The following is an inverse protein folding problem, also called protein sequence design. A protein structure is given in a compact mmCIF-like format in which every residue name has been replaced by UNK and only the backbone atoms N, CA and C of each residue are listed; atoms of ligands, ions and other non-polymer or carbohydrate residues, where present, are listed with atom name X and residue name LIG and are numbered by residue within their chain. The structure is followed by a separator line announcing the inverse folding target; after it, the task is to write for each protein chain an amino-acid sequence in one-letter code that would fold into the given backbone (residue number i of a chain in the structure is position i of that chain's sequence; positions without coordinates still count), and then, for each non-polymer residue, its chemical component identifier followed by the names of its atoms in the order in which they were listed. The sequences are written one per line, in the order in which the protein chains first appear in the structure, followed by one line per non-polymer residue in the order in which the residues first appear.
data_IF_825829516298
#
_entry.id   IF_825829516298
#
_cell.length_a   1.000
_cell.length_b   1.000
_cell.length_c   1.000
_cell.angle_alpha   90.00
_cell.angle_beta   90.00
_cell.angle_gamma   90.00
#
_symmetry.space_group_name_H-M   'P 1'
#
loop_
_entity.id
_entity.type
_entity.pdbx_description
1 polymer ?
#
# COMPACT_ATOMS: atom_id res chain seq x y z
N UNK A 1 -16.43 2.47 32.65
CA UNK A 1 -17.33 3.46 31.38
C UNK A 1 -17.14 2.68 29.92
N UNK A 2 -18.49 2.15 29.50
CA UNK A 2 -18.42 1.45 28.67
C UNK A 2 -17.68 1.70 27.41
N UNK A 3 -17.01 0.93 26.92
CA UNK A 3 -15.92 0.94 25.73
C UNK A 3 -17.33 1.18 24.49
N UNK A 4 -17.53 1.66 24.15
CA UNK A 4 -18.34 1.05 22.41
C UNK A 4 -17.23 0.37 21.59
N UNK A 5 -17.83 -0.48 21.37
CA UNK A 5 -17.11 -1.37 19.90
C UNK A 5 -16.50 -0.42 19.11
N UNK A 6 -15.44 -0.73 18.43
CA UNK A 6 -14.93 0.24 17.36
C UNK A 6 -15.38 -0.39 16.24
N UNK A 7 -16.28 0.62 15.12
CA UNK A 7 -16.78 0.51 14.12
C UNK A 7 -15.92 -0.34 13.44
N UNK A 8 -15.94 -1.56 12.62
CA UNK A 8 -15.62 -1.79 11.53
C UNK A 8 -16.28 -1.78 10.11
N UNK A 9 -15.63 -0.73 9.43
CA UNK A 9 -16.01 -0.18 8.07
C UNK A 9 -16.18 -0.30 6.73
N UNK A 10 -15.18 -1.70 7.31
CA UNK A 10 -14.92 -2.70 5.65
C UNK A 10 -14.36 -4.16 6.57
N UNK A 11 -15.44 -5.03 6.13
CA UNK A 11 -15.56 -6.29 6.06
C UNK A 11 -14.77 -6.73 4.90
N UNK A 12 -13.92 -8.16 5.19
CA UNK A 12 -13.61 -8.31 3.90
C UNK A 12 -14.01 -9.89 4.10
N UNK A 13 -14.49 -10.96 3.07
CA UNK A 13 -14.85 -12.50 3.15
C UNK A 13 -13.15 -12.91 2.19
N UNK A 14 -11.93 -14.25 2.69
CA UNK A 14 -11.05 -14.70 2.62
C UNK A 14 -12.00 -15.39 1.38
N UNK A 15 -13.23 -16.70 1.80
CA UNK A 15 -13.73 -17.34 0.93
C UNK A 15 -14.29 -16.90 -0.14
N UNK A 16 -14.42 -15.56 -0.27
CA UNK A 16 -14.63 -14.68 -1.64
C UNK A 16 -13.60 -14.71 -2.51
N UNK A 17 -13.59 -14.56 -3.59
CA UNK A 17 -12.75 -14.03 -5.00
C UNK A 17 -13.00 -12.09 -4.61
N UNK A 18 -11.75 -11.89 -4.23
CA UNK A 18 -11.86 -10.04 -3.70
C UNK A 18 -12.27 -9.64 -4.94
N UNK A 19 -12.36 -9.91 -6.86
CA UNK A 19 -12.44 -8.83 -7.34
C UNK A 19 -14.29 -9.35 -7.00
N UNK A 20 -15.33 -9.72 -6.32
CA UNK A 20 -16.40 -9.92 -5.93
C UNK A 20 -16.84 -8.84 -4.95
N UNK A 21 -15.65 -8.65 -4.51
CA UNK A 21 -16.30 -7.66 -3.01
C UNK A 21 -16.59 -6.23 -3.13
N UNK A 22 -17.47 -5.26 -3.38
CA UNK A 22 -17.69 -4.19 -3.79
C UNK A 22 -16.64 -2.79 -3.03
N UNK A 23 -16.32 -3.63 -1.89
CA UNK A 23 -15.62 -2.21 -1.10
C UNK A 23 -14.10 -2.38 -1.59
N UNK A 24 -13.76 -3.47 -2.27
CA UNK A 24 -12.09 -3.50 -2.76
C UNK A 24 -11.89 -2.76 -4.20
N UNK A 25 -10.68 -2.18 -4.09
CA UNK A 25 -10.53 -1.69 -5.77
C UNK A 25 -8.81 -2.04 -6.19
N UNK A 26 -8.66 -1.94 -7.66
CA UNK A 26 -7.00 -2.07 -7.56
C UNK A 26 -6.19 -1.42 -8.78
N UNK A 27 -6.68 -0.18 -8.82
CA UNK A 27 -6.68 1.00 -9.44
C UNK A 27 -7.08 2.37 -9.09
N UNK A 28 -5.76 3.04 -9.05
CA UNK A 28 -5.90 4.51 -8.55
C UNK A 28 -6.80 5.29 -9.91
N UNK A 29 -8.46 5.67 -9.07
CA UNK A 29 -9.08 6.68 -10.01
C UNK A 29 -10.07 7.18 -9.19
N UNK A 30 -10.26 8.99 -9.67
CA UNK A 30 -10.94 9.42 -8.80
C UNK A 30 -12.20 9.45 -9.10
N UNK A 31 -13.21 8.57 -9.71
CA UNK A 31 -14.58 8.35 -10.50
C UNK A 31 -14.71 7.06 -9.89
N UNK A 32 -13.90 6.36 -9.35
CA UNK A 32 -13.90 5.23 -7.86
C UNK A 32 -15.54 5.88 -6.85
N UNK A 33 -16.20 5.31 -6.85
CA UNK A 33 -17.42 5.76 -5.71
C UNK A 33 -17.10 5.65 -4.12
N UNK A 34 -16.95 6.45 -3.12
CA UNK A 34 -16.58 5.50 -1.69
C UNK A 34 -17.44 4.71 -1.35
N UNK A 35 -17.04 3.83 -0.49
CA UNK A 35 -17.20 2.74 -0.25
C UNK A 35 -17.69 2.49 0.93
N UNK A 36 -17.75 3.76 1.62
CA UNK A 36 -18.00 4.31 2.77
C UNK A 36 -18.04 5.51 3.33
N UNK A 37 -18.15 6.01 4.32
CA UNK A 37 -17.87 7.64 4.93
C UNK A 37 -17.68 7.11 6.37
N UNK A 38 -16.78 7.82 6.53
CA UNK A 38 -15.94 8.34 8.07
C UNK A 38 -16.05 9.30 8.76
N UNK A 39 -16.29 9.99 9.79
CA UNK A 39 -16.23 10.70 10.65
C UNK A 39 -14.98 11.66 10.95
N UNK A 40 -15.03 13.13 11.11
CA UNK A 40 -13.68 13.17 11.02
C UNK A 40 -13.00 12.90 12.77
N UNK A 41 -12.01 12.66 13.14
CA UNK A 41 -11.86 12.28 14.65
C UNK A 41 -12.16 10.96 14.92
N UNK A 42 -12.87 9.94 14.23
CA UNK A 42 -13.30 8.77 13.98
C UNK A 42 -12.32 7.72 14.04
N UNK A 43 -12.25 6.60 14.99
CA UNK A 43 -11.36 5.57 14.83
C UNK A 43 -12.60 4.56 14.15
N UNK A 44 -12.43 3.67 13.37
CA UNK A 44 -12.38 2.55 12.69
C UNK A 44 -11.51 1.49 12.50
N UNK A 45 -11.82 -0.13 12.52
CA UNK A 45 -11.14 -1.10 11.76
C UNK A 45 -11.64 -0.93 10.18
N UNK A 46 -10.85 -1.62 9.52
CA UNK A 46 -10.62 -1.69 8.21
C UNK A 46 -9.81 -3.22 7.96
N UNK A 47 -10.78 -4.11 7.81
CA UNK A 47 -10.37 -5.64 7.14
C UNK A 47 -9.66 -5.78 5.87
N UNK A 48 -9.07 -5.98 5.33
CA UNK A 48 -8.09 -6.44 4.34
C UNK A 48 -7.91 -7.88 4.12
N UNK A 49 -7.88 -7.49 2.61
CA UNK A 49 -7.38 -9.28 2.07
C UNK A 49 -6.00 -8.88 1.69
N UNK A 50 -4.85 -10.01 1.63
CA UNK A 50 -3.82 -9.71 1.21
C UNK A 50 -3.43 -9.24 -0.65
N UNK A 51 -2.61 -8.73 -0.85
CA UNK A 51 -2.25 -7.57 -2.09
C UNK A 51 -2.55 -8.68 -2.96
N UNK A 52 -2.62 -9.62 -3.06
CA UNK A 52 -2.91 -11.49 -4.71
C UNK A 52 -4.62 -11.22 -4.34
N UNK A 53 -5.21 -11.34 -3.17
CA UNK A 53 -6.48 -11.32 -3.35
C UNK A 53 -6.70 -12.69 -2.90
N UNK A 54 -5.77 -13.31 -2.57
CA UNK A 54 -6.14 -15.11 -2.17
C UNK A 54 -5.18 -15.84 -3.41
N UNK A 55 -4.31 -15.53 -4.48
CA UNK A 55 -3.71 -16.13 -5.19
C UNK A 55 -3.05 -17.10 -4.99
N UNK A 56 -2.08 -16.96 -3.78
CA UNK A 56 -0.71 -17.77 -3.03
C UNK A 56 -1.45 -18.22 -2.11
N UNK A 57 -0.96 -19.77 -1.82
CA UNK A 57 -1.93 -20.85 -0.89
C UNK A 57 -0.23 -21.13 -0.10
N UNK A 58 -1.44 -22.17 0.69
CA UNK A 58 0.02 -22.25 2.40
C UNK A 58 0.05 -23.83 1.83
N UNK A 59 0.60 -23.96 1.04
CA UNK A 59 1.35 -25.28 0.47
C UNK A 59 2.48 -25.41 0.59
N UNK A 60 2.97 -26.52 0.05
CA UNK A 60 4.57 -27.14 -0.36
C UNK A 60 5.37 -26.75 -1.84
N UNK A 61 4.52 -25.92 -2.54
CA UNK A 61 4.32 -25.64 -4.04
C UNK A 61 5.19 -24.26 -3.92
N UNK A 62 5.54 -23.72 -4.90
CA UNK A 62 5.88 -22.61 -5.44
C UNK A 62 5.28 -21.90 -6.99
N UNK A 63 4.36 -22.88 -7.64
CA UNK A 63 3.71 -22.36 -8.17
C UNK A 63 2.65 -21.68 -8.96
N UNK A 64 2.29 -21.34 -7.39
CA UNK A 64 1.26 -20.09 -7.52
C UNK A 64 2.33 -18.89 -7.17
N UNK A 65 3.39 -18.65 -6.54
CA UNK A 65 4.54 -17.15 -6.40
C UNK A 65 4.86 -17.57 -8.46
N UNK A 66 4.84 -18.48 -8.85
CA UNK A 66 5.25 -18.15 -10.27
C UNK A 66 4.38 -17.62 -11.30
N UNK A 67 3.06 -18.27 -10.93
CA UNK A 67 1.78 -18.03 -12.01
C UNK A 67 1.12 -16.92 -11.43
N UNK A 68 1.32 -16.42 -10.45
CA UNK A 68 0.72 -14.66 -9.79
C UNK A 68 0.01 -14.19 -11.42
N UNK A 69 -1.08 -13.53 -11.13
CA UNK A 69 -1.28 -12.71 -12.16
C UNK A 69 -1.46 -11.34 -11.67
N UNK A 70 -0.15 -10.77 -11.66
CA UNK A 70 0.86 -9.13 -11.31
C UNK A 70 -0.62 -8.42 -12.29
N UNK A 71 -1.71 -8.23 -12.62
CA UNK A 71 -2.52 -7.18 -13.22
C UNK A 71 -3.53 -7.60 -12.53
N UNK A 72 -3.82 -8.41 -11.37
CA UNK A 72 -4.97 -8.00 -10.45
C UNK A 72 -5.25 -7.36 -9.19
N UNK A 73 -3.29 -7.22 -9.36
CA UNK A 73 -2.86 -6.50 -7.79
C UNK A 73 -3.17 -4.82 -7.75
N UNK A 74 -2.72 -4.49 -6.48
CA UNK A 74 -2.87 -4.60 -5.39
C UNK A 74 -4.66 -4.75 -5.18
N UNK A 75 -5.33 -5.59 -4.14
CA UNK A 75 -6.87 -5.03 -4.02
C UNK A 75 -6.52 -4.30 -2.47
N UNK A 76 -7.40 -2.97 -2.62
CA UNK A 76 -7.10 -2.10 -1.48
C UNK A 76 -8.85 -2.10 -1.07
N UNK A 77 -9.05 -2.03 0.23
CA UNK A 77 -10.21 -1.27 1.10
C UNK A 77 -10.27 0.16 0.99
N UNK A 78 -11.44 0.33 0.41
CA UNK A 78 -12.03 1.43 0.14
C UNK A 78 -12.34 2.02 -1.52
N UNK A 79 -12.30 3.49 -1.72
CA UNK A 79 -12.07 4.50 -1.01
C UNK A 79 -12.91 4.95 -0.07
N UNK A 80 -12.67 5.31 1.26
CA UNK A 80 -13.64 5.88 1.93
C UNK A 80 -13.75 7.16 2.22
N UNK A 81 -14.44 8.15 2.37
CA UNK A 81 -15.14 9.26 2.22
C UNK A 81 -14.66 9.74 3.72
N UNK A 82 -13.53 10.51 4.36
CA UNK A 82 -13.33 11.37 5.29
C UNK A 82 -14.49 12.77 5.50
N UNK A 83 -15.61 13.09 6.30
CA UNK A 83 -16.25 13.86 6.42
C UNK A 83 -15.12 15.59 6.52
N UNK A 84 -15.74 16.31 5.87
CA UNK A 84 -14.97 17.46 5.93
C UNK A 84 -13.43 17.77 5.18
N UNK A 85 -13.04 16.81 4.64
CA UNK A 85 -11.57 16.95 4.24
C UNK A 85 -11.66 17.34 2.85
N UNK A 86 -11.00 18.58 2.71
CA UNK A 86 -11.15 19.12 1.48
C UNK A 86 -9.74 19.45 0.66
N UNK A 87 -9.87 19.89 -0.92
CA UNK A 87 -8.72 19.83 -1.52
C UNK A 87 -7.80 21.27 -1.48
N UNK A 88 -6.67 20.73 -0.40
CA UNK A 88 -5.98 21.73 0.34
C UNK A 88 -5.35 21.38 1.37
N UNK A 89 -5.77 20.25 1.95
CA UNK A 89 -5.80 20.02 3.07
C UNK A 89 -4.70 18.82 3.81
N UNK A 90 -4.73 18.44 4.93
CA UNK A 90 -3.69 16.98 5.00
C UNK A 90 -4.65 16.18 5.94
N UNK A 91 -4.98 14.98 5.32
CA UNK A 91 -5.43 13.63 6.15
C UNK A 91 -3.86 13.23 6.97
N UNK A 92 -4.45 13.62 8.63
CA UNK A 92 -3.31 13.16 9.32
C UNK A 92 -4.48 11.74 9.99
N UNK A 93 -3.50 10.54 9.57
CA UNK A 93 -3.58 9.47 10.12
C UNK A 93 -3.01 8.98 11.32
N UNK A 94 -3.63 8.14 11.96
CA UNK A 94 -2.59 7.58 13.54
C UNK A 94 -3.15 6.05 12.79
N UNK A 95 -1.98 5.21 13.12
CA UNK A 95 -2.34 4.06 12.77
C UNK A 95 -2.45 3.15 14.42
N UNK A 96 -3.38 3.21 14.68
CA UNK A 96 -3.39 2.55 15.87
C UNK A 96 -3.09 1.11 16.09
N UNK A 97 -3.13 0.55 15.46
CA UNK A 97 -2.89 -1.08 15.26
C UNK A 97 -3.21 -1.79 14.24
N UNK A 98 -2.39 -2.80 14.20
CA UNK A 98 -1.93 -3.53 13.11
C UNK A 98 -2.80 -5.59 13.29
N UNK A 99 -3.41 -5.92 13.01
CA UNK A 99 -3.67 -7.79 13.72
C UNK A 99 -3.94 -8.64 12.41
N UNK A 100 -3.44 -9.81 12.50
CA UNK A 100 -4.00 -10.94 11.28
C UNK A 100 -5.21 -10.98 11.76
N UNK A 101 -5.95 -11.79 10.48
CA UNK A 101 -7.38 -11.64 10.80
C UNK A 101 -7.62 -12.49 11.44
N UNK A 102 -8.54 -12.55 12.45
CA UNK A 102 -8.93 -13.79 13.59
C UNK A 102 -9.22 -14.64 13.22
N UNK A 103 -10.05 -14.88 12.34
CA UNK A 103 -10.45 -16.62 11.59
C UNK A 103 -9.96 -17.04 10.39
N UNK A 104 -8.23 -16.42 10.12
CA UNK A 104 -7.14 -16.86 9.80
C UNK A 104 -5.91 -16.55 10.44
N UNK A 105 -5.64 -16.86 11.37
CA UNK A 105 -4.34 -16.50 12.08
C UNK A 105 -2.98 -16.33 11.63
N UNK A 106 -3.03 -17.62 10.29
CA UNK A 106 -2.25 -18.17 9.81
C UNK A 106 -1.93 -17.07 8.09
N UNK A 107 -0.72 -16.24 8.82
CA UNK A 107 -0.19 -15.47 7.37
C UNK A 107 0.84 -16.60 6.33
N UNK A 108 -0.09 -16.49 5.47
CA UNK A 108 0.97 -17.88 4.26
C UNK A 108 2.06 -16.99 3.80
N UNK A 109 2.76 -17.56 4.92
CA UNK A 109 4.39 -16.91 4.61
C UNK A 109 4.72 -18.10 3.16
N UNK A 110 5.47 -17.67 2.09
CA UNK A 110 6.24 -18.70 1.27
C UNK A 110 7.51 -18.62 1.64
N UNK A 111 7.80 -18.80 3.00
CA UNK A 111 8.79 -19.71 3.40
C UNK A 111 8.56 -19.94 5.37
N UNK A 112 8.77 -21.43 5.79
CA UNK A 112 8.04 -22.04 7.30
C UNK A 112 9.26 -21.09 8.06
N UNK A 113 8.07 -19.94 9.18
CA UNK A 113 8.70 -19.40 10.25
C UNK A 113 7.39 -19.33 11.02
N UNK A 114 7.59 -20.19 12.33
CA UNK A 114 6.56 -19.79 13.70
C UNK A 114 7.12 -18.79 13.78
N UNK A 115 6.36 -17.32 14.26
CA UNK A 115 6.76 -16.28 15.12
C UNK A 115 5.20 -15.74 15.79
N UNK A 116 5.97 -15.64 16.81
CA UNK A 116 5.61 -14.41 17.50
C UNK A 116 4.62 -13.06 17.38
N UNK A 117 3.55 -13.07 17.90
CA UNK A 117 2.68 -11.83 17.45
C UNK A 117 3.26 -10.75 17.89
N UNK A 118 4.64 -10.03 17.33
CA UNK A 118 5.47 -9.14 18.42
C UNK A 118 5.30 -7.87 17.04
N UNK A 119 5.34 -8.26 15.45
CA UNK A 119 5.66 -7.21 14.49
C UNK A 119 4.26 -7.08 13.22
N UNK A 120 3.79 -6.28 13.09
CA UNK A 120 2.59 -6.17 12.52
C UNK A 120 2.88 -4.49 11.36
N UNK A 121 3.22 -4.26 10.29
CA UNK A 121 3.34 -3.18 9.78
C UNK A 121 2.50 -3.15 8.70
N UNK A 122 1.84 -1.75 8.18
CA UNK A 122 0.83 -2.03 7.25
C UNK A 122 1.02 -0.73 6.43
N UNK A 123 0.81 -1.14 5.19
CA UNK A 123 1.30 -0.47 3.97
C UNK A 123 0.76 0.20 2.96
N UNK A 124 0.03 0.80 3.36
CA UNK A 124 -0.62 2.12 2.24
C UNK A 124 -1.24 2.79 2.41
N UNK A 125 -1.67 4.17 2.10
CA UNK A 125 -2.50 5.12 2.11
C UNK A 125 -2.38 5.83 1.35
N UNK A 126 -3.74 6.85 0.92
CA UNK A 126 -4.39 7.41 -0.64
C UNK A 126 -4.54 8.74 -0.43
N UNK A 127 -4.47 9.22 -1.71
CA UNK A 127 -5.38 10.57 -2.35
C UNK A 127 -5.40 10.50 -4.30
N UNK A 128 -5.58 10.70 -4.68
CA UNK A 128 -5.89 11.21 -6.31
C UNK A 128 -4.80 12.69 -6.47
N UNK A 129 -3.80 12.90 -6.94
CA UNK A 129 -3.84 14.00 -7.74
C UNK A 129 -4.42 13.77 -8.93
N UNK A 130 -4.26 15.00 -9.50
CA UNK A 130 -4.40 15.01 -10.94
C UNK A 130 -4.04 13.93 -12.04
N UNK A 131 -4.70 13.00 -11.90
CA UNK A 131 -4.54 11.62 -13.41
C UNK A 131 -3.19 12.21 -14.39
N UNK A 132 -4.10 13.33 -15.21
CA UNK A 132 -3.33 13.11 -16.22
C UNK A 132 -1.67 13.54 -16.11
N UNK A 133 -1.22 13.95 -14.87
CA UNK A 133 0.08 14.04 -14.68
C UNK A 133 0.87 13.16 -14.06
N UNK A 134 0.42 11.87 -13.67
CA UNK A 134 1.33 10.78 -13.67
C UNK A 134 1.30 10.14 -14.68
N UNK A 135 0.39 9.60 -15.22
CA UNK A 135 0.22 8.85 -16.80
C UNK A 135 0.80 9.51 -17.94
N UNK A 136 0.97 10.93 -17.73
CA UNK A 136 1.49 12.34 -18.67
C UNK A 136 2.89 11.82 -17.92
N UNK A 137 3.73 11.66 -17.38
CA UNK A 137 4.71 11.39 -16.48
C UNK A 137 5.58 10.20 -17.13
N UNK A 138 4.75 9.00 -16.84
CA UNK A 138 5.17 7.53 -16.40
C UNK A 138 5.23 6.94 -17.92
N UNK A 139 4.20 7.86 -19.09
CA UNK A 139 4.13 7.61 -20.65
C UNK A 139 5.48 7.95 -21.32
N UNK A 140 6.09 9.31 -20.37
CA UNK A 140 7.14 9.99 -20.82
C UNK A 140 8.36 9.44 -20.32
N UNK A 141 8.21 9.05 -19.19
CA UNK A 141 9.90 8.23 -18.91
C UNK A 141 9.90 6.87 -19.94
N UNK A 142 8.49 6.10 -19.81
CA UNK A 142 8.32 4.86 -21.05
C UNK A 142 8.82 4.96 -22.37
N UNK A 143 8.15 6.13 -22.85
CA UNK A 143 9.10 6.87 -24.41
C UNK A 143 10.60 7.78 -24.00
N UNK A 144 10.87 7.57 -22.91
CA UNK A 144 12.11 8.43 -23.47
C UNK A 144 13.52 6.97 -22.73
N UNK A 145 12.92 5.88 -22.11
CA UNK A 145 13.48 5.27 -21.80
C UNK A 145 14.32 3.88 -23.06
N UNK A 146 15.34 3.86 -23.14
CA UNK A 146 16.28 2.88 -23.99
C UNK A 146 16.83 1.80 -23.36
N UNK A 147 16.18 1.18 -22.07
CA UNK A 147 16.32 -0.30 -21.31
C UNK A 147 15.31 -0.96 -21.27
N UNK A 148 15.78 -2.67 -21.71
CA UNK A 148 15.06 -3.30 -21.48
C UNK A 148 14.31 -3.72 -20.90
N UNK A 149 14.36 -2.94 -19.64
CA UNK A 149 13.47 -3.09 -18.29
C UNK A 149 11.87 -2.37 -18.71
N UNK A 150 11.10 -2.82 -17.31
CA UNK A 150 9.95 -2.23 -17.21
C UNK A 150 10.00 -1.08 -16.17
N UNK A 151 10.23 0.20 -16.54
CA UNK A 151 10.59 1.53 -15.92
C UNK A 151 9.45 2.40 -15.54
N UNK A 152 8.19 1.65 -16.03
CA UNK A 152 6.75 2.23 -15.20
C UNK A 152 5.47 1.53 -15.35
N UNK A 153 4.54 1.31 -14.90
CA UNK A 153 3.64 0.78 -15.43
C UNK A 153 1.92 1.51 -15.50
N UNK A 154 1.84 1.65 -16.50
CA UNK A 154 0.80 2.47 -17.63
C UNK A 154 -1.18 1.83 -16.89
N UNK A 155 -1.62 2.37 -17.40
CA UNK A 155 -2.81 2.15 -17.12
C UNK A 155 -3.27 0.47 -17.49
N UNK A 156 -3.41 -0.50 -17.18
CA UNK A 156 -3.73 -1.84 -17.58
C UNK A 156 -5.34 -2.22 -17.55
N UNK A 157 -5.99 -2.56 -18.71
CA UNK A 157 -7.34 -2.64 -18.80
C UNK A 157 -7.61 -4.23 -18.13
N UNK A 158 -6.69 -4.93 -18.10
CA UNK A 158 -7.11 -6.38 -17.50
C UNK A 158 -7.45 -6.40 -15.82
N UNK A 159 -7.82 -7.39 -15.83
CA UNK A 159 -8.31 -7.83 -14.15
C UNK A 159 -8.93 -6.25 -13.63
N UNK A 160 -9.46 -5.84 -14.46
CA UNK A 160 -9.98 -4.05 -13.68
C UNK A 160 -10.52 -4.28 -12.23
N UNK A 161 -10.25 -3.94 -11.41
CA UNK A 161 -11.25 -3.63 -10.26
C UNK A 161 -11.77 -2.38 -9.48
N UNK A 162 -12.90 -1.92 -9.75
CA UNK A 162 -13.17 -0.40 -9.04
C UNK A 162 -14.30 -0.53 -7.93
N UNK A 163 -14.51 -1.51 -7.06
CA UNK A 163 -15.49 -1.77 -6.52
C UNK A 163 -16.94 -1.55 -7.02
N UNK A 164 -17.82 -1.43 -6.27
CA UNK A 164 -19.38 -0.76 -6.85
C UNK A 164 -19.72 0.20 -7.90
N UNK A 165 -18.53 0.78 -8.65
CA UNK A 165 -18.43 1.60 -9.86
C UNK A 165 -20.00 0.44 -10.73
N UNK A 166 -20.10 1.56 -11.48
CA UNK A 166 -21.18 1.47 -12.48
C UNK A 166 -20.41 1.03 -13.62
N UNK A 167 -20.68 0.20 -15.19
CA UNK A 167 -20.05 -0.16 -15.75
C UNK A 167 -19.27 0.72 -16.62
N UNK A 168 -19.67 1.67 -16.96
CA UNK A 168 -19.16 3.04 -17.23
C UNK A 168 -18.09 3.61 -16.69
N UNK A 169 -18.34 3.54 -15.75
CA UNK A 169 -17.02 4.13 -14.65
C UNK A 169 -15.67 3.01 -14.74
N UNK A 170 -16.14 1.99 -14.89
CA UNK A 170 -15.07 0.70 -14.47
C UNK A 170 -14.47 0.54 -16.39
N UNK A 171 -15.38 0.86 -17.32
CA UNK A 171 -14.61 0.92 -18.38
C UNK A 171 -13.52 2.17 -18.71
N UNK A 172 -13.90 3.43 -18.23
CA UNK A 172 -13.19 4.58 -18.09
C UNK A 172 -12.03 4.46 -16.72
N UNK A 173 -11.74 3.28 -15.69
CA UNK A 173 -10.98 3.33 -14.85
C UNK A 173 -9.66 2.28 -15.65
N UNK A 174 -10.39 1.56 -16.41
CA UNK A 174 -9.52 0.34 -17.19
C UNK A 174 -9.08 0.96 -18.32
N UNK A 175 -9.30 2.17 -18.77
CA UNK A 175 -8.09 2.80 -19.46
C UNK A 175 -7.51 4.17 -19.10
N UNK A 176 -7.69 4.52 -17.65
CA UNK A 176 -7.44 5.39 -17.53
C UNK A 176 -6.65 5.15 -15.96
N UNK A 177 -7.08 4.34 -15.46
CA UNK A 177 -6.89 4.35 -13.72
C UNK A 177 -5.47 3.66 -13.41
N UNK A 178 -4.93 4.55 -12.98
CA UNK A 178 -3.26 4.45 -12.76
C UNK A 178 -3.04 2.92 -11.58
N UNK A 179 -2.09 1.94 -11.96
CA UNK A 179 -1.75 1.11 -11.16
C UNK A 179 -1.08 1.27 -9.87
N UNK A 180 -1.26 0.36 -8.81
CA UNK A 180 -1.37 0.69 -7.34
C UNK A 180 0.73 0.62 -7.08
N UNK A 181 0.64 -0.58 -7.96
CA UNK A 181 2.32 -1.41 -7.98
C UNK A 181 3.60 0.10 -7.24
N UNK A 182 3.41 0.98 -8.06
CA UNK A 182 4.37 2.31 -7.69
C UNK A 182 4.12 3.51 -6.71
N UNK A 183 4.50 3.32 -5.57
CA UNK A 183 4.19 4.73 -4.55
C UNK A 183 4.64 5.81 -5.28
N UNK A 184 4.49 6.89 -5.27
CA UNK A 184 4.18 7.97 -6.33
C UNK A 184 4.62 9.14 -4.92
N UNK A 185 5.76 10.07 -5.11
CA UNK A 185 5.90 11.10 -4.02
C UNK A 185 5.12 11.96 -3.86
N UNK A 186 3.44 12.36 -4.55
CA UNK A 186 2.62 13.24 -4.42
C UNK A 186 1.44 12.24 -3.39
N UNK A 187 1.54 11.34 -3.74
CA UNK A 187 -0.04 10.75 -2.67
C UNK A 187 -0.01 9.23 -1.53
N UNK A 188 1.69 9.34 -1.47
CA UNK A 188 1.72 7.95 -0.98
C UNK A 188 1.74 6.55 -2.19
N UNK A 189 1.42 5.71 -1.83
CA UNK A 189 0.73 4.65 -2.66
C UNK A 189 1.36 3.15 -2.42
N UNK A 190 2.00 2.68 -2.63
CA UNK A 190 3.42 1.49 -2.43
C UNK A 190 4.58 2.15 -2.02
N UNK A 191 5.07 2.55 -0.90
CA UNK A 191 6.40 3.04 -0.78
C UNK A 191 7.33 2.43 -0.09
N UNK A 192 6.58 0.92 0.70
CA UNK A 192 7.17 -0.33 1.30
C UNK A 192 8.25 0.47 2.42
N UNK A 193 7.78 1.21 3.35
CA UNK A 193 8.38 1.77 4.30
C UNK A 193 7.88 0.88 5.69
N UNK A 194 8.79 -0.13 6.12
CA UNK A 194 8.34 -0.97 7.49
C UNK A 194 8.43 0.08 8.35
N UNK A 195 8.62 1.02 9.12
CA UNK A 195 8.82 1.80 9.86
C UNK A 195 7.77 2.64 9.86
N UNK A 196 6.05 2.21 8.90
CA UNK A 196 5.22 2.90 9.19
C UNK A 196 4.27 1.87 9.45
N UNK A 197 4.55 1.08 10.91
CA UNK A 197 4.16 0.38 11.78
C UNK A 197 2.97 1.19 12.71
N UNK A 198 2.28 0.21 13.42
CA UNK A 198 1.38 0.64 14.91
C UNK A 198 2.27 1.87 15.66
N UNK A 199 1.23 2.66 15.73
CA UNK A 199 1.90 4.08 16.09
C UNK A 199 2.28 4.66 15.51
N UNK A 200 2.63 4.82 14.54
CA UNK A 200 2.56 5.72 13.02
C UNK A 200 1.52 7.02 12.80
N UNK A 201 2.41 8.30 12.90
CA UNK A 201 1.72 8.64 11.93
C UNK A 201 1.78 9.15 10.43
N UNK A 202 0.92 9.42 9.78
CA UNK A 202 0.80 9.63 8.39
C UNK A 202 0.30 10.75 8.04
N UNK A 203 0.96 11.96 7.47
CA UNK A 203 0.41 13.30 7.00
C UNK A 203 -0.04 12.97 5.26
N UNK A 204 -1.11 12.90 5.03
CA UNK A 204 -1.34 12.63 3.64
C UNK A 204 -1.58 13.99 3.34
N UNK A 205 -1.80 14.30 1.92
CA UNK A 205 -2.26 15.48 1.22
C UNK A 205 -3.70 15.10 0.82
N UNK A 206 -4.71 15.95 0.97
CA UNK A 206 -6.18 15.78 0.55
C UNK A 206 -6.36 16.56 -0.94
N UNK A 207 -6.53 16.18 -1.97
CA UNK A 207 -6.53 16.22 -3.77
C UNK A 207 -8.00 17.02 -4.32
N UNK A 208 -8.80 15.39 -3.77
CA UNK A 208 -10.46 15.07 -3.84
C UNK A 208 -11.41 15.43 -2.92
N UNK A 209 -12.14 15.56 -2.92
CA UNK A 209 -13.08 15.91 -1.70
C UNK A 209 -13.13 14.63 -1.39
N UNK A 210 -13.45 14.82 0.18
CA UNK A 210 -13.69 13.49 0.98
C UNK A 210 -12.51 12.56 1.30
N UNK A 211 -10.80 13.00 0.47
CA UNK A 211 -9.44 12.54 0.27
C UNK A 211 -9.49 11.63 -0.59
N UNK A 212 -10.53 10.50 -0.12
CA UNK A 212 -10.65 9.01 -0.98
C UNK A 212 -9.57 7.91 -0.16
N UNK A 213 -9.97 7.97 1.06
CA UNK A 213 -8.59 6.73 1.57
C UNK A 213 -8.88 5.28 1.46
N UNK A 214 -7.73 4.95 1.05
CA UNK A 214 -7.76 3.21 0.67
C UNK A 214 -6.70 2.95 1.61
N UNK A 215 -6.73 1.38 1.85
CA UNK A 215 -5.73 0.53 2.88
C UNK A 215 -5.65 -0.93 2.05
N UNK A 216 -4.53 -1.60 1.95
CA UNK A 216 -4.33 -2.51 1.77
C UNK A 216 -2.98 -2.95 2.26
N UNK A 217 -2.39 -3.92 1.25
CA UNK A 217 -1.03 -4.86 1.57
C UNK A 217 -0.07 -4.81 2.93
N UNK A 218 -0.89 -5.74 3.81
CA UNK A 218 -0.54 -5.92 4.92
C UNK A 218 0.80 -6.84 5.19
N UNK A 219 1.56 -6.33 5.89
CA UNK A 219 2.91 -6.63 6.36
C UNK A 219 3.07 -7.20 7.72
N UNK A 220 3.47 -8.39 8.04
CA UNK A 220 3.69 -8.72 9.19
C UNK A 220 4.99 -8.44 9.72
N UNK A 221 6.26 -8.24 8.65
CA UNK A 221 6.90 -7.74 8.71
C UNK A 221 8.09 -7.55 7.69
N UNK A 222 9.01 -6.77 7.20
CA UNK A 222 9.47 -6.49 6.09
C UNK A 222 10.98 -5.97 6.49
N UNK A 223 11.67 -6.16 5.30
CA UNK A 223 13.32 -5.63 5.42
C UNK A 223 13.35 -4.30 4.63
N UNK A 224 14.59 -3.32 5.12
CA UNK A 224 14.21 -2.05 3.93
C UNK A 224 14.48 -2.39 2.47
N UNK A 225 13.67 -1.73 1.74
CA UNK A 225 13.91 -1.75 0.05
C UNK A 225 13.00 -3.11 -0.52
N UNK A 226 12.92 -3.78 0.32
CA UNK A 226 11.79 -5.20 -0.08
C UNK A 226 12.35 -5.67 -1.42
N UNK A 227 13.50 -6.26 -1.00
CA UNK A 227 14.27 -6.28 -2.34
C UNK A 227 14.00 -7.93 -3.21
N UNK A 228 13.10 -9.01 -2.43
CA UNK A 228 12.22 -10.16 -2.87
C UNK A 228 11.02 -9.33 -3.98
N UNK A 229 10.69 -8.58 -3.83
CA UNK A 229 9.97 -8.03 -4.94
C UNK A 229 8.24 -8.25 -4.51
N UNK A 230 8.25 -10.18 -4.54
CA UNK A 230 7.19 -10.77 -4.00
C UNK A 230 7.52 -11.05 -2.41
N UNK A 231 7.91 -9.44 -1.50
CA UNK A 231 8.16 -9.54 -0.44
C UNK A 231 7.61 -9.39 0.88
N UNK A 232 8.49 -8.77 1.72
CA UNK A 232 7.46 -8.70 2.93
C UNK A 232 7.16 -10.20 3.69
N UNK A 233 6.29 -9.96 4.84
CA UNK A 233 5.56 -11.42 4.86
C UNK A 233 4.21 -10.63 5.08
N UNK A 234 3.74 -11.26 3.58
CA UNK A 234 2.26 -10.56 3.15
C UNK A 234 1.07 -11.61 3.81
N UNK A 235 -0.08 -10.61 4.38
CA UNK A 235 -1.24 -10.91 5.00
C UNK A 235 -2.55 -10.42 4.37
N UNK A 236 -3.23 -11.31 4.79
CA UNK A 236 -4.73 -10.69 5.24
C UNK A 236 -4.81 -9.87 6.93
N UNK A 237 -5.63 -9.08 6.83
CA UNK A 237 -5.48 -8.65 8.09
C UNK A 237 -6.39 -7.41 8.74
N UNK A 238 -6.31 -6.75 9.62
CA UNK A 238 -7.52 -5.99 9.94
C UNK A 238 -6.10 -4.50 10.74
N UNK A 239 -6.86 -3.65 10.05
CA UNK A 239 -6.01 -2.12 10.80
C UNK A 239 -6.78 -1.00 11.29
N UNK A 240 -6.60 -1.18 12.54
CA UNK A 240 -7.15 0.45 13.19
C UNK A 240 -6.72 1.53 12.93
N UNK A 241 -7.23 2.74 13.03
CA UNK A 241 -6.88 3.71 12.15
C UNK A 241 -7.82 4.62 12.92
N UNK A 242 -7.07 5.79 12.95
CA UNK A 242 -7.58 7.49 13.41
C UNK A 242 -7.48 8.61 12.43
N UNK A 243 -8.48 9.27 12.02
CA UNK A 243 -8.54 10.35 11.44
C UNK A 243 -8.60 11.36 11.34
N UNK A 244 -7.88 12.41 11.41
CA UNK A 244 -8.09 14.00 11.73
C UNK A 244 -7.78 14.33 10.65
N UNK A 245 -8.39 15.95 9.91
CA UNK A 245 -8.50 16.47 8.91
C UNK A 245 -7.67 18.01 9.52
N UNK A 246 -6.72 18.22 8.96
CA UNK A 246 -6.15 20.10 9.41
C UNK A 246 -6.09 20.55 7.88
N UNK A 247 -7.06 21.22 8.23
CA UNK A 247 -7.72 22.42 7.20
C UNK A 247 -6.45 22.95 6.78
N UNK A 248 -6.49 23.30 5.45
CA UNK A 248 -4.86 24.24 4.75
C UNK A 248 -3.60 23.80 5.32
N UNK A 249 -3.29 22.20 5.81
CA UNK A 249 -2.45 22.14 6.27
C UNK A 249 -1.13 22.04 5.13
N UNK A 250 -1.57 21.50 3.65
CA UNK A 250 -0.42 21.85 2.72
C UNK A 250 0.00 23.06 2.23
N UNK A 251 -0.36 23.81 2.69
CA UNK A 251 0.54 25.69 2.43
C UNK A 251 0.79 25.67 3.94
N UNK A 252 -0.05 25.36 5.01
CA UNK A 252 0.84 25.48 6.16
C UNK A 252 2.10 24.74 6.12
N UNK A 253 2.40 23.32 5.82
CA UNK A 253 3.47 22.74 5.59
C UNK A 253 4.42 22.99 4.79
N UNK A 254 3.99 23.25 3.62
CA UNK A 254 4.80 23.36 2.26
C UNK A 254 4.42 22.22 1.78
N UNK A 255 3.48 21.39 1.78
CA UNK A 255 3.39 20.02 1.25
C UNK A 255 3.58 19.36 0.09
N UNK A 256 4.31 18.74 -0.35
CA UNK A 256 4.49 18.42 -1.70
C UNK A 256 4.34 16.51 -1.89
N UNK A 257 4.52 16.41 -0.97
CA UNK A 257 4.73 14.63 -0.27
C UNK A 257 3.92 14.43 1.08
N UNK A 258 4.14 13.06 1.02
CA UNK A 258 3.41 12.79 2.46
C UNK A 258 4.24 12.91 3.40
N UNK A 259 4.41 12.98 4.85
CA UNK A 259 5.27 12.91 6.07
C UNK A 259 4.82 11.76 6.91
N UNK A 260 6.07 11.41 6.88
CA UNK A 260 6.01 9.89 7.51
C UNK A 260 6.22 10.33 9.07
N UNK A 261 5.63 9.85 10.40
CA UNK A 261 6.25 9.96 11.57
C UNK A 261 6.49 8.27 12.27
N UNK A 262 7.33 7.97 12.26
CA UNK A 262 7.00 6.29 12.81
C UNK A 262 6.38 6.50 14.25
N UNK A 263 5.85 5.06 14.43
CA UNK A 263 5.40 4.98 15.52
C UNK A 263 6.89 4.42 16.70
N UNK A 264 6.15 4.61 18.12
CA UNK A 264 7.15 4.60 19.41
C UNK A 264 7.34 2.62 19.68
N UNK A 265 6.88 2.03 18.79
CA UNK A 265 6.42 0.11 18.39
C UNK A 265 7.49 0.05 17.71
N UNK A 266 8.36 -0.08 18.29
CA UNK A 266 9.49 -0.54 16.70
C UNK A 266 10.30 -1.97 17.59
N UNK A 267 10.97 -3.05 16.89
CA UNK A 267 11.63 -4.07 17.53
C UNK A 267 13.18 -3.11 17.52
N UNK A 268 13.38 -2.80 19.12
CA UNK A 268 15.04 -2.28 19.14
C UNK A 268 15.67 -3.16 18.84
N UNK A 269 16.41 -3.62 18.12
CA UNK A 269 17.62 -4.16 17.97
C UNK A 269 18.99 -3.28 18.36
N UNK A 270 19.46 -4.05 19.50
CA UNK A 270 20.51 -3.06 20.33
C UNK A 270 21.60 -3.17 19.10
N UNK A 271 22.48 -2.20 19.20
CA UNK A 271 24.15 -1.79 18.35
C UNK A 271 24.87 -2.70 18.54
N UNK A 272 24.80 -4.02 19.31
CA UNK A 272 25.58 -4.93 19.50
C UNK A 272 25.12 -6.22 19.00
N UNK A 273 23.88 -5.97 17.94
CA UNK A 273 22.95 -7.20 17.51
C UNK A 273 23.16 -6.73 15.76
N UNK A 274 23.84 -6.14 15.19
CA UNK A 274 23.71 -5.99 13.88
C UNK A 274 25.03 -6.71 13.65
N UNK A 275 25.07 -7.17 12.40
CA UNK A 275 26.14 -7.78 11.29
C UNK A 275 26.07 -6.58 10.28
N UNK A 276 26.76 -5.73 9.97
CA UNK A 276 26.96 -4.75 9.13
C UNK A 276 27.75 -5.22 7.57
N UNK A 277 26.91 -5.02 6.61
CA UNK A 277 28.11 -5.40 5.12
C UNK A 277 28.26 -3.78 4.04
N UNK A 278 29.05 -3.62 3.75
CA UNK A 278 29.35 -2.68 2.34
C UNK A 278 29.10 -2.86 1.80
N UNK A 279 28.41 -2.15 0.66
CA UNK A 279 28.35 -1.82 -1.05
C UNK A 279 28.67 -0.29 -1.31
N UNK A 280 29.99 -0.85 -2.60
CA UNK A 280 29.85 0.42 -3.48
C UNK A 280 29.85 0.18 -4.90
N UNK A 281 29.53 1.64 -5.35
CA UNK A 281 28.70 1.77 -7.08
C UNK A 281 29.69 0.59 -8.08
N UNK A 282 30.09 -0.54 -8.42
CA UNK A 282 30.84 -1.23 -8.89
C UNK A 282 29.98 -2.56 -8.75
N UNK A 283 29.53 -2.95 -9.82
CA UNK A 283 28.68 -4.24 -9.84
C UNK A 283 29.60 -5.29 -10.29
N UNK A 284 29.08 -6.32 -9.91
CA UNK A 284 29.42 -7.96 -9.75
C UNK A 284 30.79 -8.55 -10.82
N UNK A 285 31.04 -7.44 -11.57
CA UNK A 285 32.11 -7.98 -13.11
C UNK A 285 33.12 -6.66 -12.69
N UNK A 286 33.14 -5.83 -11.63
CA UNK A 286 34.46 -4.95 -11.28
C UNK A 286 33.84 -3.86 -11.96
N UNK A 287 33.03 -3.43 -12.62
CA UNK A 287 33.41 -2.30 -13.63
C UNK A 287 32.51 -1.18 -12.48
N UNK A 288 33.00 0.17 -12.36
CA UNK A 288 32.32 1.05 -12.20
C UNK A 288 31.56 1.90 -12.69
N UNK A 289 30.09 2.03 -11.85
CA UNK A 289 28.78 2.87 -12.43
C UNK A 289 28.89 4.05 -11.36
N UNK A 290 27.99 4.91 -11.87
CA UNK A 290 28.30 6.35 -11.29
C UNK A 290 26.80 7.01 -10.51
N UNK A 291 27.14 6.62 -9.64
CA UNK A 291 25.74 7.37 -8.08
C UNK A 291 24.64 6.48 -8.78
N UNK A 292 24.64 5.21 -8.42
CA UNK A 292 23.57 4.37 -8.20
C UNK A 292 23.27 4.04 -7.68
N UNK A 293 21.67 4.23 -7.04
CA UNK A 293 21.63 3.38 -5.38
C UNK A 293 20.64 2.34 -6.01
N UNK A 294 21.63 1.22 -6.80
CA UNK A 294 21.02 -0.15 -6.81
C UNK A 294 22.00 -0.84 -6.03
N UNK A 295 21.37 -1.44 -4.99
CA UNK A 295 21.83 -2.56 -4.02
C UNK A 295 21.44 -3.75 -4.54
N UNK A 296 20.33 -4.27 -5.16
CA UNK A 296 19.45 -5.30 -5.05
C UNK A 296 19.90 -6.33 -6.06
N UNK A 297 20.28 -6.07 -7.11
CA UNK A 297 19.65 -6.76 -8.65
C UNK A 297 21.21 -7.68 -8.93
N UNK A 298 21.71 -8.17 -7.81
CA UNK A 298 23.29 -8.95 -8.19
C UNK A 298 23.63 -10.14 -7.04
N UNK A 299 22.68 -10.34 -6.27
CA UNK A 299 23.13 -11.54 -5.42
C UNK A 299 22.72 -12.75 -5.65
N UNK A 300 23.26 -13.11 -6.96
CA UNK A 300 23.39 -14.93 -7.04
C UNK A 300 24.08 -15.80 -6.23
N UNK A 301 23.66 -16.52 -5.04
CA UNK A 301 24.39 -17.07 -4.43
C UNK A 301 24.86 -18.60 -5.43
#
# INVERSE_FOLDING_TARGET
MGRSEIRNICKVSLDEPAESQPKLHNRWHPDIPFADTIKNGETVKIECVDWTGGQIKNDDSADDVKNVDLTRIHYLSGPFEIETAEPGDVLVVEIMDVQPHQEHPWVPVSNEQVFSPKKMEAVFWMRFTHRPTWNKREGELIAANKLDRIVAQPPNPRNVHAGSAPEDVKKKVAREGARTIPGRPEHGGNCDIKNLSRGSKVYLPVHVKGAKFSVGDLHFSQGDGEISFCGAIEMSGIITINFKVMKNGMADLGMKSPLYLPGPVEPHYGPGRYLTFEGFSVDHHGKQVRRTSRLSEDFKY
#
